data_IF_162238801549
#
_entry.id   IF_162238801549
#
_cell.length_a   1.000
_cell.length_b   1.000
_cell.length_c   1.000
_cell.angle_alpha   90.00
_cell.angle_beta   90.00
_cell.angle_gamma   90.00
#
_symmetry.space_group_name_H-M   'P 1'
#
loop_
_entity.id
_entity.type
_entity.pdbx_description
1 polymer ?
#
# COMPACT_ATOMS: atom_id res chain seq x y z
N UNK A 1 -4.54 -22.71 3.79
CA UNK A 1 -4.29 -21.27 3.45
C UNK A 1 -4.74 -21.13 1.63
N UNK A 2 -5.89 -20.93 1.13
CA UNK A 2 -5.94 -20.66 -0.54
C UNK A 2 -5.12 -19.52 -0.82
N UNK A 3 -4.16 -20.17 -1.72
CA UNK A 3 -3.24 -19.04 -2.08
C UNK A 3 -4.07 -18.15 -3.47
N UNK A 4 -4.19 -17.03 -3.10
CA UNK A 4 -5.25 -16.47 -4.37
C UNK A 4 -3.85 -14.97 -4.72
N UNK A 5 -4.05 -14.18 -5.82
CA UNK A 5 -3.15 -13.02 -6.05
C UNK A 5 -4.15 -11.81 -5.34
N UNK A 6 -3.38 -11.50 -4.96
CA UNK A 6 -3.47 -9.94 -4.32
C UNK A 6 -3.07 -8.64 -5.20
N UNK A 7 -3.48 -7.95 -5.27
CA UNK A 7 -3.02 -6.25 -6.13
C UNK A 7 -3.01 -5.25 -4.98
N UNK A 8 -1.64 -5.13 -4.60
CA UNK A 8 -1.33 -3.57 -3.77
C UNK A 8 -2.16 -2.45 -5.49
N UNK A 9 -2.69 -1.94 -4.68
CA UNK A 9 -3.09 -0.43 -5.90
C UNK A 9 -2.70 0.91 -4.73
N UNK A 10 -1.94 2.05 -5.44
CA UNK A 10 -2.13 3.03 -5.01
C UNK A 10 -2.20 4.22 -6.05
N UNK A 11 -2.75 5.22 -5.89
CA UNK A 11 -3.08 6.63 -6.93
C UNK A 11 -1.72 6.88 -6.90
N UNK A 12 -0.70 7.25 -5.78
CA UNK A 12 0.38 7.82 -6.13
C UNK A 12 2.10 7.16 -6.30
N UNK A 13 2.50 7.45 -5.95
CA UNK A 13 4.18 6.78 -5.97
C UNK A 13 4.49 6.56 -4.12
N UNK A 14 4.25 4.83 -4.54
CA UNK A 14 4.41 4.19 -2.98
C UNK A 14 6.05 4.45 -2.67
N UNK A 15 6.00 4.74 -1.68
CA UNK A 15 7.36 4.29 -0.87
C UNK A 15 7.19 3.42 0.16
N UNK A 16 8.17 2.42 -0.29
CA UNK A 16 8.61 1.38 1.38
C UNK A 16 9.85 1.02 1.69
N UNK A 17 9.73 1.38 2.85
CA UNK A 17 11.43 1.24 3.46
C UNK A 17 11.99 -0.08 3.62
N UNK A 18 11.05 -1.31 2.75
CA UNK A 18 11.00 -2.65 2.74
C UNK A 18 10.67 -3.03 1.04
N UNK A 19 10.10 -2.39 0.35
CA UNK A 19 10.07 -2.66 -1.22
C UNK A 19 10.82 -1.96 -1.91
N UNK A 20 10.97 -1.84 -3.30
CA UNK A 20 11.63 -1.14 -4.19
C UNK A 20 10.26 -1.39 -4.88
N UNK A 21 8.82 -0.31 -4.77
CA UNK A 21 7.87 -0.10 -5.12
C UNK A 21 8.08 1.33 -5.91
N UNK A 22 8.49 1.00 -7.07
CA UNK A 22 8.44 2.12 -8.50
C UNK A 22 6.86 2.92 -8.52
N UNK A 23 7.10 4.23 -8.70
CA UNK A 23 5.82 5.15 -9.23
C UNK A 23 5.39 4.22 -9.97
N UNK A 24 3.62 3.77 -9.98
CA UNK A 24 3.22 3.26 -11.19
C UNK A 24 2.95 1.50 -11.36
N UNK A 25 3.65 0.78 -10.25
CA UNK A 25 4.13 -0.21 -9.97
C UNK A 25 2.57 -1.10 -9.29
N UNK A 26 2.09 -2.10 -9.49
CA UNK A 26 0.92 -2.95 -9.09
C UNK A 26 1.79 -4.09 -8.79
N UNK A 27 1.95 -4.43 -7.00
CA UNK A 27 2.57 -5.31 -6.48
C UNK A 27 1.84 -6.46 -6.30
N UNK A 28 2.00 -7.55 -7.05
CA UNK A 28 0.99 -8.81 -6.93
C UNK A 28 1.63 -9.79 -5.77
N UNK A 29 1.17 -10.09 -5.02
CA UNK A 29 1.42 -11.19 -3.61
C UNK A 29 0.00 -12.10 -3.66
N UNK A 30 1.07 -14.06 -3.44
CA UNK A 30 -0.04 -14.77 -3.48
C UNK A 30 -0.44 -15.32 -2.47
N UNK A 31 -0.54 -14.29 -1.38
CA UNK A 31 -0.57 -14.03 0.18
C UNK A 31 -1.25 -12.76 0.75
N UNK A 32 -2.77 -13.62 1.61
CA UNK A 32 -3.53 -11.97 1.98
C UNK A 32 -2.43 -11.21 2.91
N UNK A 33 -2.05 -12.09 3.93
CA UNK A 33 -1.58 -11.19 5.02
C UNK A 33 -0.56 -10.52 5.21
N UNK A 34 0.66 -11.26 3.69
CA UNK A 34 1.72 -10.81 3.19
C UNK A 34 1.38 -8.94 2.45
N UNK A 35 0.04 -9.40 1.65
CA UNK A 35 -0.08 -8.32 1.03
C UNK A 35 -0.88 -6.63 1.95
N UNK A 36 -1.66 -7.56 2.46
CA UNK A 36 -1.87 -6.30 4.04
C UNK A 36 -0.69 -5.69 4.46
N UNK A 37 0.39 -6.60 5.41
CA UNK A 37 1.14 -6.26 5.44
C UNK A 37 1.91 -5.50 4.78
N UNK A 38 2.39 -5.54 3.82
CA UNK A 38 3.15 -4.46 2.64
C UNK A 38 2.72 -3.63 2.85
N UNK A 39 1.04 -3.33 2.37
CA UNK A 39 0.32 -2.20 2.33
C UNK A 39 0.50 -1.51 3.53
N UNK A 40 0.33 -2.08 4.51
CA UNK A 40 0.24 -1.39 5.73
C UNK A 40 1.46 -0.84 6.37
N UNK A 41 2.31 -1.17 5.72
CA UNK A 41 3.87 -0.58 5.76
C UNK A 41 4.52 0.47 4.86
N UNK A 42 4.02 0.31 3.60
CA UNK A 42 4.01 1.70 2.73
C UNK A 42 3.38 2.97 3.46
N UNK A 43 3.75 3.55 2.25
CA UNK A 43 3.39 5.32 3.30
C UNK A 43 3.55 5.97 1.87
N UNK A 44 2.84 7.37 2.02
CA UNK A 44 3.10 8.15 0.97
C UNK A 44 3.78 9.69 1.75
N UNK A 45 3.92 10.85 0.38
CA UNK A 45 4.93 11.72 0.88
C UNK A 45 3.76 12.60 0.65
N UNK A 46 2.78 12.38 -0.59
CA UNK A 46 2.02 13.65 -0.61
C UNK A 46 0.18 13.57 0.27
N UNK A 47 -0.10 14.01 0.70
CA UNK A 47 -1.48 14.35 1.16
C UNK A 47 -2.16 13.42 -0.06
N UNK A 48 -3.59 13.00 1.11
CA UNK A 48 -4.55 12.29 -0.20
C UNK A 48 -4.20 11.03 -0.97
N UNK A 49 -2.99 10.53 -1.17
CA UNK A 49 -2.91 9.34 -1.76
C UNK A 49 -3.43 8.22 -0.65
N UNK A 50 -3.88 7.21 -1.38
CA UNK A 50 -4.58 5.94 -0.60
C UNK A 50 -3.67 4.77 -1.15
N UNK A 51 -3.61 3.59 -0.55
CA UNK A 51 -2.94 2.18 -0.47
C UNK A 51 -3.90 1.31 -0.47
N UNK A 52 -4.74 0.37 -1.25
CA UNK A 52 -5.68 -0.47 -1.40
C UNK A 52 -4.67 -1.71 -1.67
N UNK A 53 -5.48 -3.25 -0.97
CA UNK A 53 -5.27 -4.27 -1.66
C UNK A 53 -6.65 -4.60 -2.29
N UNK A 54 -6.55 -5.18 -3.42
CA UNK A 54 -7.43 -6.11 -4.28
C UNK A 54 -6.97 -7.55 -4.24
N UNK A 55 -7.97 -8.39 -3.78
CA UNK A 55 -8.68 -9.77 -4.24
C UNK A 55 -8.66 -9.69 -5.66
N UNK A 56 -7.13 -10.21 -6.68
CA UNK A 56 -7.60 -10.52 -8.20
C UNK A 56 -8.51 -10.91 -8.55
N UNK A 57 -9.26 -12.39 -7.77
CA UNK A 57 -9.88 -13.26 -8.34
C UNK A 57 -11.63 -12.56 -8.35
N UNK A 58 -11.97 -11.69 -7.66
CA UNK A 58 -12.82 -11.31 -7.11
C UNK A 58 -13.21 -9.77 -7.22
N UNK A 59 -11.95 -9.05 -7.26
CA UNK A 59 -12.03 -7.80 -7.63
C UNK A 59 -12.11 -6.92 -6.08
N UNK A 60 -12.76 -7.61 -4.53
CA UNK A 60 -12.41 -7.60 -3.38
C UNK A 60 -11.51 -6.49 -3.30
N UNK A 61 -11.95 -5.36 -2.31
CA UNK A 61 -10.59 -4.24 -1.64
C UNK A 61 -11.22 -4.81 -0.35
N UNK A 62 -9.81 -6.18 0.26
CA UNK A 62 -10.04 -6.39 1.27
C UNK A 62 -9.14 -5.47 2.63
N UNK A 63 -8.25 -4.23 2.02
CA UNK A 63 -7.52 -3.49 2.93
C UNK A 63 -7.38 -2.38 2.40
N UNK A 64 -8.03 -1.36 2.72
CA UNK A 64 -7.59 0.58 2.72
C UNK A 64 -6.89 1.11 3.60
N UNK A 65 -6.40 1.95 3.21
CA UNK A 65 -5.28 2.80 4.19
C UNK A 65 -5.06 4.02 3.19
N UNK A 66 -5.99 5.38 3.65
CA UNK A 66 -5.59 6.56 3.67
C UNK A 66 -4.12 6.63 3.96
N UNK A 67 -4.26 7.90 3.22
CA UNK A 67 -2.41 8.33 3.27
C UNK A 67 -2.54 9.37 4.80
N UNK A 68 -2.19 8.89 6.06
CA UNK A 68 -1.47 9.85 7.08
C UNK A 68 -0.80 10.81 6.25
N UNK A 69 -1.19 11.99 6.32
CA UNK A 69 -0.37 13.09 6.50
C UNK A 69 0.60 13.38 7.65
N UNK A 70 1.73 12.34 7.95
CA UNK A 70 2.52 12.93 8.62
C UNK A 70 2.97 14.02 9.06
N UNK A 71 2.44 14.26 10.30
CA UNK A 71 2.59 16.18 10.82
C UNK A 71 4.23 16.29 11.03
N UNK A 72 4.36 17.07 9.45
CA UNK A 72 5.65 17.33 9.87
C UNK A 72 6.82 17.44 10.46
N UNK A 73 7.80 16.23 11.19
CA UNK A 73 8.58 16.41 12.18
C UNK A 73 9.87 17.37 11.95
N UNK A 74 9.64 18.43 11.48
CA UNK A 74 10.32 19.62 11.77
C UNK A 74 9.99 21.18 11.89
N UNK A 75 9.03 21.00 13.39
CA UNK A 75 9.59 22.13 13.93
C UNK A 75 9.52 21.66 15.19
N UNK A 76 11.29 22.08 15.25
CA UNK A 76 12.39 22.22 16.11
C UNK A 76 12.43 23.72 16.49
N UNK A 77 12.28 24.29 18.14
CA UNK A 77 12.46 25.92 18.11
C UNK A 77 13.90 26.46 18.26
#
# INVERSE_FOLDING_TARGET
>A
MTSADYRIESSQPLRSRFLPIGPGEHYLVKDRALAVALAAKSFHRASGAEIRVVHVPTGEVVYRKAAFVQPDASEEP
#
